data_IF_534253894961
#
_entry.id   IF_534253894961
#
_cell.length_a   1.000
_cell.length_b   1.000
_cell.length_c   1.000
_cell.angle_alpha   90.00
_cell.angle_beta   90.00
_cell.angle_gamma   90.00
#
_symmetry.space_group_name_H-M   'P 1'
#
loop_
_entity.id
_entity.type
_entity.pdbx_description
1 polymer ?
#
# COMPACT_ATOMS: atom_id res chain seq x y z
N UNK A 1 12.45 -16.27 14.56
CA UNK A 1 12.35 -15.00 13.50
C UNK A 1 11.30 -14.64 13.57
N UNK A 2 10.77 -13.57 14.06
CA UNK A 2 10.44 -12.80 14.39
C UNK A 2 9.56 -12.60 16.19
N UNK A 3 11.42 -12.41 16.64
CA UNK A 3 11.01 -12.60 17.90
C UNK A 3 11.04 -11.16 18.79
N UNK A 4 9.74 -11.05 19.04
CA UNK A 4 9.99 -10.22 20.68
C UNK A 4 10.43 -10.55 21.84
N UNK A 5 11.47 -9.51 21.91
CA UNK A 5 12.09 -9.73 23.57
C UNK A 5 10.63 -10.09 24.53
N UNK A 6 11.59 -11.25 25.77
CA UNK A 6 10.42 -11.42 26.56
C UNK A 6 10.21 -10.60 27.33
N UNK A 7 10.51 -9.38 28.05
CA UNK A 7 11.29 -8.45 28.45
C UNK A 7 9.77 -7.02 28.06
N UNK A 8 9.51 -6.89 26.74
CA UNK A 8 8.37 -6.41 25.84
C UNK A 8 7.04 -6.33 26.53
N UNK A 9 6.58 -5.32 27.42
CA UNK A 9 5.22 -5.26 27.93
C UNK A 9 3.71 -5.40 27.07
N UNK A 10 4.14 -4.61 25.58
CA UNK A 10 3.05 -4.24 24.55
C UNK A 10 3.51 -4.68 23.44
N UNK A 11 3.02 -5.56 22.54
CA UNK A 11 3.71 -5.87 20.98
C UNK A 11 2.21 -5.54 19.77
N UNK A 12 2.46 -5.08 19.10
CA UNK A 12 1.36 -5.01 17.85
C UNK A 12 1.82 -5.92 16.41
N UNK A 13 1.48 -6.23 16.31
CA UNK A 13 2.14 -7.34 14.67
C UNK A 13 0.88 -6.85 14.12
N UNK A 14 1.48 -6.41 12.74
CA UNK A 14 0.54 -5.91 11.29
C UNK A 14 1.76 -6.89 9.93
N UNK A 15 0.78 -7.84 9.37
CA UNK A 15 1.35 -8.11 8.18
C UNK A 15 0.83 -7.12 7.10
N UNK A 16 1.64 -7.52 5.87
CA UNK A 16 1.48 -6.81 4.57
C UNK A 16 0.23 -7.78 3.91
N UNK A 17 -0.68 -6.81 3.21
CA UNK A 17 -2.44 -7.05 3.03
C UNK A 17 -1.91 -7.62 1.43
N UNK A 18 -0.91 -7.43 1.09
CA UNK A 18 -0.06 -7.36 -0.19
C UNK A 18 -0.92 -6.46 -1.39
N UNK A 19 -1.37 -6.74 -2.80
CA UNK A 19 -1.97 -6.37 -3.65
C UNK A 19 -2.98 -6.51 -4.40
N UNK A 20 -3.93 -6.17 -4.39
CA UNK A 20 -4.85 -6.47 -5.77
C UNK A 20 -4.50 -6.73 -6.97
N UNK A 21 -4.51 -7.29 -8.00
CA UNK A 21 -3.92 -7.49 -9.39
C UNK A 21 -5.25 -7.37 -10.35
N UNK A 22 -5.14 -6.90 -11.53
CA UNK A 22 -6.01 -7.57 -12.49
C UNK A 22 -5.74 -8.63 -13.13
N UNK A 23 -6.11 -9.75 -13.29
CA UNK A 23 -5.84 -10.82 -14.22
C UNK A 23 -5.55 -10.55 -15.58
N UNK A 24 -6.30 -9.66 -16.19
CA UNK A 24 -5.88 -8.81 -17.45
C UNK A 24 -4.05 -8.88 -17.70
N UNK A 25 -3.79 -9.37 -18.59
CA UNK A 25 -2.59 -9.00 -18.89
C UNK A 25 -2.52 -7.45 -19.64
N UNK A 26 -1.77 -6.32 -19.41
CA UNK A 26 -1.76 -5.57 -20.63
C UNK A 26 -0.93 -5.94 -21.59
N UNK A 27 -1.13 -5.32 -22.98
CA UNK A 27 -0.36 -5.59 -23.66
C UNK A 27 0.99 -5.96 -24.35
N UNK A 28 1.58 -5.66 -23.21
CA UNK A 28 3.25 -6.17 -22.75
C UNK A 28 3.19 -8.04 -21.94
N UNK A 29 1.85 -8.23 -21.54
CA UNK A 29 1.88 -9.67 -21.00
C UNK A 29 2.35 -9.44 -19.18
N UNK A 30 1.94 -7.77 -18.88
CA UNK A 30 2.52 -7.80 -17.66
C UNK A 30 0.99 -7.49 -16.66
N UNK A 31 0.48 -7.76 -15.44
CA UNK A 31 0.07 -7.20 -14.78
C UNK A 31 -1.03 -6.21 -14.44
N UNK A 32 -2.09 -6.21 -14.95
CA UNK A 32 -2.79 -4.33 -15.58
C UNK A 32 -2.77 -3.13 -15.11
N UNK A 33 -2.40 -3.56 -13.86
CA UNK A 33 -2.65 -2.19 -12.50
C UNK A 33 -2.66 -2.75 -11.28
N UNK A 34 -2.04 -2.93 -10.63
CA UNK A 34 -2.02 -2.71 -8.94
C UNK A 34 -2.87 -2.34 -8.04
N UNK A 35 -3.63 -2.45 -7.33
CA UNK A 35 -4.55 -2.07 -6.67
C UNK A 35 -4.60 -2.36 -5.33
N UNK A 36 -4.87 -1.21 -4.16
CA UNK A 36 -4.88 -1.28 -3.01
C UNK A 36 -6.17 -2.39 -2.39
N UNK A 37 -5.51 -2.80 -1.08
CA UNK A 37 -6.44 -3.43 -0.18
C UNK A 37 -6.84 -2.50 0.39
N UNK A 38 -7.97 -2.99 0.83
CA UNK A 38 -8.63 -2.44 1.97
C UNK A 38 -8.93 -2.93 3.02
N UNK A 39 -8.29 -2.32 4.19
CA UNK A 39 -7.65 -2.17 5.12
C UNK A 39 -8.53 -3.58 6.51
N UNK A 40 -10.12 -3.00 6.28
CA UNK A 40 -11.35 -4.00 6.99
C UNK A 40 -10.77 -5.06 6.36
N UNK A 41 -11.06 -6.32 6.94
CA UNK A 41 -10.95 -7.09 6.61
C UNK A 41 -12.91 -7.82 5.60
N UNK A 42 -13.60 -7.56 6.11
CA UNK A 42 -15.01 -7.65 5.56
C UNK A 42 -14.85 -6.97 4.32
N UNK A 43 -14.68 -5.44 3.93
CA UNK A 43 -14.92 -4.76 2.97
C UNK A 43 -13.48 -5.34 1.75
N UNK A 44 -12.08 -5.92 2.39
CA UNK A 44 -11.64 -6.61 1.44
C UNK A 44 -11.73 -7.37 0.93
N UNK A 45 -12.58 -8.57 1.20
CA UNK A 45 -13.46 -9.58 0.43
C UNK A 45 -14.46 -9.48 -0.03
N UNK A 46 -15.09 -8.60 -0.02
CA UNK A 46 -15.95 -7.71 -1.11
C UNK A 46 -15.04 -7.09 -1.97
N UNK A 47 -14.02 -6.69 -2.01
CA UNK A 47 -13.14 -5.82 -2.64
C UNK A 47 -12.69 -7.43 -3.86
N UNK A 48 -12.12 -8.05 -3.09
CA UNK A 48 -11.77 -9.15 -4.07
C UNK A 48 -12.74 -9.79 -4.90
N UNK A 49 -13.83 -9.36 -4.97
CA UNK A 49 -15.13 -10.17 -5.62
C UNK A 49 -15.90 -9.07 -6.37
N UNK A 50 -15.06 -7.77 -6.75
CA UNK A 50 -14.84 -6.41 -7.57
C UNK A 50 -14.48 -7.13 -8.52
N UNK A 51 -14.97 -6.44 -9.62
CA UNK A 51 -14.63 -6.65 -11.49
C UNK A 51 -13.58 -5.11 -11.51
N UNK A 52 -12.44 -5.35 -11.96
CA UNK A 52 -11.67 -4.65 -12.24
C UNK A 52 -12.40 -3.21 -13.50
N UNK A 53 -12.17 -1.88 -12.60
CA UNK A 53 -12.99 -0.75 -13.30
C UNK A 53 -12.51 -0.80 -14.38
N UNK A 54 -11.22 -0.74 -15.14
CA UNK A 54 -11.34 -0.36 -16.60
C UNK A 54 -11.37 -1.76 -17.96
N UNK A 55 -11.04 -2.78 -17.41
CA UNK A 55 -11.63 -4.05 -18.16
C UNK A 55 -12.74 -4.89 -17.87
N UNK A 56 -13.49 -4.81 -16.13
CA UNK A 56 -14.19 -5.73 -16.02
C UNK A 56 -13.35 -6.72 -15.74
N UNK A 57 -12.25 -7.20 -16.09
CA UNK A 57 -12.07 -8.63 -15.72
C UNK A 57 -12.09 -8.44 -14.17
N UNK A 58 -11.66 -9.97 -13.38
CA UNK A 58 -11.25 -10.64 -11.91
C UNK A 58 -10.55 -9.41 -11.55
N UNK A 59 -10.36 -9.70 -10.41
CA UNK A 59 -9.29 -9.45 -9.62
C UNK A 59 -8.81 -10.36 -8.28
N UNK A 60 -7.19 -10.59 -8.72
CA UNK A 60 -6.78 -11.88 -7.80
C UNK A 60 -5.41 -10.83 -6.83
N UNK A 61 -6.11 -11.40 -5.16
CA UNK A 61 -4.92 -11.22 -4.82
C UNK A 61 -3.74 -11.67 -4.32
N UNK A 62 -2.46 -11.21 -4.97
CA UNK A 62 -1.09 -11.45 -4.34
C UNK A 62 -0.70 -11.41 -2.98
N UNK A 63 -1.01 -12.17 -2.53
CA UNK A 63 -0.35 -12.21 -1.08
C UNK A 63 0.66 -11.90 -0.28
N UNK A 64 1.34 -11.41 0.16
CA UNK A 64 2.77 -10.70 0.95
C UNK A 64 2.70 -11.58 2.53
N UNK A 65 4.01 -12.01 2.94
CA UNK A 65 4.51 -12.32 4.08
C UNK A 65 5.14 -11.79 5.07
N UNK A 66 5.86 -10.38 3.98
CA UNK A 66 6.34 -9.22 4.73
C UNK A 66 4.91 -8.73 5.95
N UNK A 67 6.39 -8.77 6.98
CA UNK A 67 5.27 -7.89 8.65
C UNK A 67 5.91 -7.02 9.47
N UNK A 68 5.45 -5.85 9.80
CA UNK A 68 5.94 -4.99 10.57
C UNK A 68 5.59 -5.24 12.45
N UNK A 69 6.42 -5.38 12.78
CA UNK A 69 6.18 -6.10 14.50
C UNK A 69 6.80 -4.20 15.22
N UNK A 70 6.03 -3.53 16.06
CA UNK A 70 6.29 -2.78 17.14
C UNK A 70 6.07 -3.40 18.35
N UNK A 71 7.16 -3.19 18.91
CA UNK A 71 6.84 -3.59 20.32
C UNK A 71 7.54 -2.27 21.56
N UNK A 72 6.76 -2.67 22.45
CA UNK A 72 7.25 -1.31 24.07
C UNK A 72 7.65 -1.83 24.70
N UNK A 73 9.02 -1.72 25.67
CA UNK A 73 9.66 -2.09 26.85
C UNK A 73 10.24 -0.88 27.38
N UNK A 74 10.40 -0.80 28.85
CA UNK A 74 11.00 -0.22 30.01
C UNK A 74 12.49 -0.76 30.10
N UNK A 75 13.15 0.10 29.96
CA UNK A 75 14.55 -0.01 30.68
C UNK A 75 14.78 0.21 32.35
N UNK A 76 15.70 -0.58 33.01
CA UNK A 76 16.24 -0.12 34.23
C UNK A 76 15.78 1.58 34.66
N UNK A 77 16.09 2.00 34.15
CA UNK A 77 15.86 3.78 34.50
C UNK A 77 14.47 4.50 34.28
N UNK A 78 13.48 3.10 34.02
CA UNK A 78 12.05 3.93 34.12
C UNK A 78 11.91 3.82 32.33
N UNK A 79 12.61 4.62 31.04
CA UNK A 79 12.56 5.13 30.19
C UNK A 79 11.74 4.06 28.93
N UNK A 80 10.67 4.46 29.00
CA UNK A 80 9.62 3.90 27.66
C UNK A 80 10.58 4.05 26.22
N UNK A 81 10.79 2.56 25.78
CA UNK A 81 11.22 2.65 24.58
C UNK A 81 9.99 2.22 23.67
N UNK A 82 10.34 2.85 22.26
CA UNK A 82 9.20 2.11 20.90
C UNK A 82 10.13 1.28 19.70
N UNK A 83 9.98 0.33 19.59
CA UNK A 83 10.79 -0.39 18.43
C UNK A 83 10.08 -0.92 17.56
N UNK A 84 10.47 -1.00 16.66
CA UNK A 84 9.78 -0.83 14.99
C UNK A 84 10.75 -1.87 14.06
N UNK A 85 10.10 -2.87 14.22
CA UNK A 85 10.64 -3.70 13.44
C UNK A 85 9.81 -4.52 11.41
N UNK A 86 10.76 -4.74 10.70
CA UNK A 86 10.27 -4.83 9.17
C UNK A 86 10.91 -6.32 9.06
N UNK A 87 10.26 -7.17 8.46
CA UNK A 87 10.52 -9.20 8.42
C UNK A 87 9.86 -9.48 7.34
N UNK A 88 10.82 -10.25 6.37
CA UNK A 88 10.28 -10.83 5.00
C UNK A 88 10.59 -9.64 3.77
N UNK A 89 10.67 -9.72 2.41
CA UNK A 89 10.45 -8.71 1.12
C UNK A 89 8.79 -8.35 1.46
N UNK A 90 8.84 -7.46 0.14
CA UNK A 90 7.62 -7.35 -0.61
C UNK A 90 7.78 -7.76 -1.91
N UNK A 91 7.69 -9.13 -1.95
CA UNK A 91 7.63 -9.61 -2.93
C UNK A 91 6.22 -9.42 -4.11
N UNK A 92 6.13 -8.00 -4.31
CA UNK A 92 4.55 -7.63 -4.83
C UNK A 92 5.01 -6.01 -5.32
N UNK A 93 4.16 -5.92 -6.60
CA UNK A 93 4.07 -4.69 -7.24
C UNK A 93 3.95 -3.69 -5.89
N UNK A 94 3.86 -2.18 -5.73
CA UNK A 94 3.94 -1.65 -4.41
C UNK A 94 2.50 -0.77 -5.36
N UNK A 95 1.78 -1.04 -4.36
CA UNK A 95 0.30 -0.30 -4.29
C UNK A 95 0.05 1.04 -4.75
N UNK A 96 -0.95 1.72 -5.55
CA UNK A 96 -0.90 3.20 -5.41
C UNK A 96 -0.94 3.81 -4.06
N UNK A 97 -0.65 4.76 -3.81
CA UNK A 97 -0.78 5.94 -2.95
C UNK A 97 -1.52 6.51 -2.87
N UNK A 98 -2.20 6.48 -2.34
CA UNK A 98 -3.79 8.13 -1.75
C UNK A 98 -3.19 8.97 -1.64
N UNK A 99 -1.60 9.32 -1.16
CA UNK A 99 -1.05 10.22 -0.90
C UNK A 99 0.20 10.55 -2.06
N UNK A 100 0.06 11.50 -2.54
CA UNK A 100 0.78 12.14 -3.72
C UNK A 100 2.35 12.14 -3.14
N UNK A 101 3.51 11.69 -3.46
CA UNK A 101 5.01 12.57 -2.80
C UNK A 101 4.41 13.75 -3.14
N UNK A 102 6.18 14.62 -2.40
CA UNK A 102 6.43 16.05 -2.41
C UNK A 102 6.50 16.25 -4.22
N UNK A 103 7.58 15.46 -4.76
CA UNK A 103 7.53 15.91 -6.51
C UNK A 103 6.32 15.93 -7.01
N UNK A 104 5.42 14.93 -6.93
CA UNK A 104 4.31 14.45 -7.45
C UNK A 104 3.31 15.89 -7.51
N UNK A 105 3.46 15.89 -6.24
CA UNK A 105 2.93 17.38 -5.79
C UNK A 105 3.26 18.78 -6.50
N UNK A 106 4.53 18.70 -6.17
CA UNK A 106 4.71 19.60 -7.26
C UNK A 106 4.63 20.00 -8.70
N UNK A 107 4.52 18.93 -9.33
CA UNK A 107 4.51 18.70 -10.30
C UNK A 107 3.01 19.01 -10.63
N UNK A 108 2.45 18.90 -10.08
CA UNK A 108 0.74 19.08 -10.02
C UNK A 108 0.16 19.95 -9.85
N UNK A 109 1.13 20.60 -9.07
CA UNK A 109 0.60 22.24 -8.95
C UNK A 109 1.42 23.17 -10.16
N UNK A 110 2.53 22.63 -10.89
CA UNK A 110 2.69 23.26 -11.35
C UNK A 110 1.66 23.44 -12.97
N UNK A 111 1.39 21.96 -13.13
CA UNK A 111 0.35 21.44 -14.00
C UNK A 111 -1.13 22.06 -14.19
N UNK A 112 -1.26 22.39 -12.65
CA UNK A 112 -2.81 23.68 -12.69
C UNK A 112 -2.29 25.21 -12.38
N UNK A 113 -0.99 25.78 -12.33
CA UNK A 113 -0.92 26.95 -11.91
C UNK A 113 -0.83 27.28 -13.98
N UNK A 114 -0.09 26.76 -14.99
CA UNK A 114 0.16 27.02 -16.15
C UNK A 114 -1.52 26.60 -16.64
N UNK A 115 -1.94 25.61 -16.49
CA UNK A 115 -3.43 25.62 -16.90
C UNK A 115 -4.90 25.38 -15.93
N UNK A 116 -5.14 26.75 -15.34
CA UNK A 116 -6.10 26.98 -14.63
C UNK A 116 -7.41 26.46 -14.74
N UNK A 117 -7.98 26.63 -16.59
CA UNK A 117 -9.00 26.20 -16.53
C UNK A 117 -9.29 24.31 -16.84
N UNK A 118 -8.30 23.73 -17.01
CA UNK A 118 -8.16 22.46 -17.11
C UNK A 118 -8.81 21.82 -16.01
N UNK A 119 -9.57 20.79 -16.35
CA UNK A 119 -10.05 19.87 -15.39
C UNK A 119 -9.17 18.91 -14.72
N UNK A 120 -9.04 18.09 -13.67
CA UNK A 120 -8.04 17.17 -13.15
C UNK A 120 -7.98 16.11 -14.13
N UNK A 121 -8.72 15.70 -14.86
CA UNK A 121 -8.73 14.31 -16.12
C UNK A 121 -7.92 14.85 -16.86
N UNK A 122 -8.10 16.32 -17.82
CA UNK A 122 -7.53 16.68 -18.97
C UNK A 122 -5.97 16.70 -18.46
N UNK A 123 -5.96 17.36 -17.31
CA UNK A 123 -4.28 17.29 -16.52
C UNK A 123 -3.49 16.11 -16.62
N UNK A 124 -4.07 15.06 -16.11
CA UNK A 124 -3.47 13.48 -16.61
C UNK A 124 -3.45 12.89 -17.84
N UNK A 125 -3.93 13.55 -19.01
CA UNK A 125 -3.81 12.73 -20.30
C UNK A 125 -2.96 13.36 -20.95
N UNK A 126 -2.79 14.74 -21.13
CA UNK A 126 -2.06 15.73 -21.58
C UNK A 126 -0.42 15.22 -21.09
N UNK A 127 -0.12 14.35 -20.24
CA UNK A 127 1.73 14.58 -20.04
C UNK A 127 1.84 12.69 -20.91
#
# INVERSE_FOLDING_TARGET
KNEVPHYAYQCNKRSCLGVLICVCRDGNGKPSRPIRPKKDNASRAAQQNERCRHCKANLSLMECDATWITYYYEDDDHVEHVVGQHYGDHEHPRPPTTKLTAADERQLDTLVRHNPSQTAQQLRVAA
#
